data_IF_243534897210
#
_entry.id   IF_243534897210
#
_cell.length_a   1.000
_cell.length_b   1.000
_cell.length_c   1.000
_cell.angle_alpha   90.00
_cell.angle_beta   90.00
_cell.angle_gamma   90.00
#
_symmetry.space_group_name_H-M   'P 1'
#
loop_
_entity.id
_entity.type
_entity.pdbx_description
1 polymer ?
#
# COMPACT_ATOMS: atom_id res chain seq x y z
N UNK A 1 7.56 1.43 -89.88
CA UNK A 1 8.44 1.51 -89.05
C UNK A 1 7.85 1.64 -87.62
N UNK A 2 8.46 0.50 -87.29
CA UNK A 2 9.16 0.18 -85.92
C UNK A 2 8.52 1.16 -84.92
N UNK A 3 7.87 1.04 -83.19
CA UNK A 3 8.73 0.03 -82.43
C UNK A 3 7.74 -0.12 -81.12
N UNK A 4 7.29 -0.86 -80.61
CA UNK A 4 7.02 -0.54 -78.62
C UNK A 4 8.13 -0.05 -77.89
N UNK A 5 8.17 0.37 -77.07
CA UNK A 5 8.36 -0.13 -75.50
C UNK A 5 8.10 1.70 -74.84
N UNK A 6 7.67 1.70 -73.48
CA UNK A 6 7.90 1.25 -72.46
C UNK A 6 8.43 2.03 -71.33
N UNK A 7 7.61 2.19 -70.25
CA UNK A 7 8.35 2.51 -69.06
C UNK A 7 8.11 3.92 -67.90
N UNK A 8 7.55 3.68 -66.83
CA UNK A 8 7.48 3.90 -65.51
C UNK A 8 7.67 5.32 -65.34
N UNK A 9 6.52 5.59 -64.45
CA UNK A 9 6.13 6.55 -62.96
C UNK A 9 5.36 6.78 -62.22
N UNK A 10 4.81 6.77 -61.42
CA UNK A 10 4.77 6.81 -60.04
C UNK A 10 3.97 5.99 -59.20
N UNK A 11 4.01 5.09 -58.40
CA UNK A 11 3.81 4.99 -56.92
C UNK A 11 2.57 5.17 -56.28
N UNK A 12 1.87 4.78 -55.48
CA UNK A 12 1.42 4.93 -53.83
C UNK A 12 0.07 4.08 -53.56
N UNK A 13 0.52 2.95 -53.13
CA UNK A 13 -0.54 1.94 -52.94
C UNK A 13 -0.51 2.25 -51.54
N UNK A 14 -1.54 2.25 -51.25
CA UNK A 14 -2.10 2.02 -49.66
C UNK A 14 -3.56 0.91 -49.55
N UNK A 15 -3.40 -0.24 -49.69
CA UNK A 15 -3.87 -1.09 -49.03
C UNK A 15 -4.58 -1.46 -47.60
N UNK A 16 -6.05 -0.80 -47.38
CA UNK A 16 -6.62 -1.11 -46.26
C UNK A 16 -7.46 -2.42 -45.85
N UNK A 17 -6.35 -3.43 -45.39
CA UNK A 17 -6.77 -4.71 -44.45
C UNK A 17 -7.68 -4.93 -43.55
N UNK A 18 -8.70 -5.20 -43.56
CA UNK A 18 -9.79 -5.70 -42.57
C UNK A 18 -8.70 -6.10 -41.28
N UNK A 19 -9.79 -5.42 -40.12
CA UNK A 19 -10.14 -5.22 -38.94
C UNK A 19 -10.53 -6.48 -38.59
N UNK A 20 -9.57 -7.31 -38.21
CA UNK A 20 -9.91 -9.17 -37.87
C UNK A 20 -10.82 -8.92 -36.42
N UNK A 21 -11.85 -9.71 -35.96
CA UNK A 21 -12.09 -9.44 -34.41
C UNK A 21 -10.93 -10.16 -33.48
N UNK A 22 -10.30 -9.86 -32.87
CA UNK A 22 -9.70 -10.44 -31.67
C UNK A 22 -10.00 -10.62 -30.68
N UNK A 23 -11.30 -11.54 -29.58
CA UNK A 23 -11.52 -11.88 -28.62
C UNK A 23 -10.19 -11.72 -27.48
N UNK A 24 -9.47 -10.56 -26.78
CA UNK A 24 -8.46 -10.22 -26.51
C UNK A 24 -9.30 -10.63 -25.21
N UNK A 25 -9.32 -11.98 -24.97
CA UNK A 25 -9.36 -12.78 -23.08
C UNK A 25 -8.28 -12.01 -22.59
N UNK A 26 -8.73 -10.69 -21.58
CA UNK A 26 -7.82 -10.39 -20.35
C UNK A 26 -8.08 -11.84 -19.73
N UNK A 27 -6.18 -11.51 -19.74
CA UNK A 27 -6.04 -12.79 -18.32
C UNK A 27 -6.11 -11.92 -17.10
N UNK A 28 -6.83 -12.10 -17.04
CA UNK A 28 -7.13 -12.25 -15.24
C UNK A 28 -6.03 -12.73 -14.54
N UNK A 29 -4.76 -12.27 -14.23
CA UNK A 29 -3.60 -13.12 -13.65
C UNK A 29 -3.99 -13.61 -12.33
N UNK A 30 -4.66 -14.25 -11.88
CA UNK A 30 -4.88 -14.89 -10.62
C UNK A 30 -3.72 -14.33 -9.60
N UNK A 31 -4.12 -13.59 -8.83
CA UNK A 31 -3.41 -13.06 -7.79
C UNK A 31 -3.35 -14.16 -6.72
N UNK A 32 -1.79 -14.55 -6.53
CA UNK A 32 -1.28 -15.25 -5.80
C UNK A 32 -1.78 -14.81 -4.20
N UNK A 33 -3.03 -15.58 -3.79
CA UNK A 33 -3.72 -15.61 -2.27
C UNK A 33 -2.87 -15.84 -1.22
N UNK A 34 -1.20 -15.45 -1.58
CA UNK A 34 -0.28 -15.74 -0.32
C UNK A 34 -0.52 -14.35 0.40
N UNK A 35 -0.52 -14.07 1.14
CA UNK A 35 -0.59 -12.59 2.59
C UNK A 35 0.51 -12.41 2.25
N UNK A 36 0.94 -10.69 2.06
CA UNK A 36 1.90 -10.25 1.90
C UNK A 36 2.51 -10.70 3.23
N UNK A 37 4.19 -10.89 3.25
CA UNK A 37 5.26 -10.89 3.96
C UNK A 37 5.75 -9.95 4.84
N UNK A 38 5.75 -9.28 6.25
CA UNK A 38 5.82 -8.52 7.16
C UNK A 38 7.35 -9.02 7.52
N UNK A 39 8.26 -9.12 7.35
CA UNK A 39 9.54 -9.72 8.01
C UNK A 39 10.02 -9.08 9.06
N UNK A 40 10.75 -9.42 10.11
CA UNK A 40 11.80 -9.04 10.94
C UNK A 40 12.21 -7.27 10.47
N UNK A 41 12.78 -7.86 9.39
CA UNK A 41 13.55 -6.34 8.89
C UNK A 41 13.02 -5.38 8.71
N UNK A 42 11.33 -5.52 7.75
CA UNK A 42 10.66 -4.67 7.79
C UNK A 42 10.10 -3.73 9.25
N UNK A 43 9.89 -4.63 9.89
CA UNK A 43 9.21 -3.95 11.27
C UNK A 43 10.16 -3.55 12.27
N UNK A 44 11.53 -3.60 12.23
CA UNK A 44 12.88 -3.30 12.69
C UNK A 44 12.62 -2.02 11.91
N UNK A 45 13.04 -1.72 10.89
CA UNK A 45 13.17 -0.55 10.43
C UNK A 45 11.75 0.70 10.38
N UNK A 46 10.83 -0.11 10.48
CA UNK A 46 9.63 0.18 10.48
C UNK A 46 9.77 1.10 12.11
N UNK A 47 9.85 0.55 12.76
CA UNK A 47 10.26 1.08 14.47
C UNK A 47 11.28 1.93 14.62
N UNK A 48 12.45 2.16 13.99
CA UNK A 48 13.32 3.08 13.92
C UNK A 48 12.85 4.15 12.99
N UNK A 49 12.28 4.23 12.23
CA UNK A 49 11.43 5.24 11.57
C UNK A 49 10.78 6.23 12.49
N UNK A 50 9.90 5.42 12.82
CA UNK A 50 8.56 6.05 13.92
C UNK A 50 9.55 6.64 15.09
N UNK A 51 10.67 6.10 15.72
CA UNK A 51 11.21 6.48 16.99
C UNK A 51 12.16 7.52 16.47
N UNK A 52 12.84 7.83 15.57
CA UNK A 52 13.37 9.29 15.16
C UNK A 52 12.50 10.36 15.49
N UNK A 53 11.13 10.19 15.35
CA UNK A 53 10.35 11.62 16.39
C UNK A 53 10.52 11.68 17.82
N UNK A 54 10.07 12.23 17.87
CA UNK A 54 10.76 13.22 19.71
C UNK A 54 9.48 12.83 20.49
N UNK A 55 8.16 12.57 19.83
CA UNK A 55 6.85 12.56 20.36
C UNK A 55 6.89 10.59 20.64
N UNK A 56 7.49 9.92 19.55
CA UNK A 56 7.38 8.48 19.88
C UNK A 56 8.41 7.81 21.09
N UNK A 57 7.98 6.97 21.55
CA UNK A 57 9.31 6.43 23.01
C UNK A 57 9.60 5.43 22.63
N UNK A 58 8.48 4.13 22.48
CA UNK A 58 8.30 3.05 21.82
C UNK A 58 7.60 2.47 20.99
N UNK A 59 7.67 1.59 19.94
CA UNK A 59 6.64 1.05 19.09
C UNK A 59 6.76 -0.46 19.13
N UNK A 60 5.52 -1.07 19.00
CA UNK A 60 5.66 -2.31 18.25
C UNK A 60 4.57 -3.05 17.85
N UNK A 61 4.95 -4.13 16.65
CA UNK A 61 4.23 -4.41 15.91
C UNK A 61 3.75 -5.82 15.94
N UNK A 62 2.24 -6.16 15.81
CA UNK A 62 2.68 -7.73 16.00
C UNK A 62 1.35 -8.54 14.75
N UNK A 63 2.31 -9.02 13.91
CA UNK A 63 1.14 -9.37 12.57
C UNK A 63 0.79 -10.73 12.93
N UNK A 64 -0.55 -11.37 12.63
CA UNK A 64 -1.30 -12.19 13.43
C UNK A 64 -1.52 -13.06 11.74
N UNK A 65 -0.92 -13.96 10.98
CA UNK A 65 -0.90 -14.10 9.70
C UNK A 65 -2.35 -15.11 9.86
N UNK A 66 -2.80 -15.88 10.93
CA UNK A 66 -3.76 -16.62 10.73
C UNK A 66 -5.31 -15.88 10.66
N UNK A 67 -5.31 -14.90 11.67
CA UNK A 67 -6.47 -13.97 11.74
C UNK A 67 -6.48 -12.51 10.42
N UNK A 68 -5.13 -12.67 10.14
CA UNK A 68 -4.72 -11.81 9.12
C UNK A 68 -5.00 -9.88 9.94
N UNK A 69 -4.39 -10.01 11.06
CA UNK A 69 -4.52 -9.26 11.96
C UNK A 69 -3.30 -8.31 12.18
N UNK A 70 -3.34 -7.10 11.63
CA UNK A 70 -1.64 -6.38 12.05
C UNK A 70 -2.13 -5.67 13.21
N UNK A 71 -1.61 -5.52 14.64
CA UNK A 71 -1.63 -4.08 15.59
C UNK A 71 -0.11 -3.77 15.73
N UNK A 72 -0.75 -2.26 15.73
CA UNK A 72 0.44 -0.96 15.92
C UNK A 72 0.19 -0.75 17.49
N UNK A 73 0.96 -0.92 18.12
CA UNK A 73 1.09 0.14 19.18
C UNK A 73 2.02 1.26 19.18
N UNK A 74 1.96 2.42 19.87
CA UNK A 74 2.62 2.99 20.06
C UNK A 74 2.55 3.74 21.75
N UNK A 75 4.19 3.70 22.17
CA UNK A 75 3.89 4.91 23.79
C UNK A 75 4.33 5.95 22.70
N UNK A 76 3.52 6.94 22.93
CA UNK A 76 3.99 8.40 23.22
C UNK A 76 4.75 9.50 24.24
N UNK A 77 5.04 10.27 23.69
CA UNK A 77 5.64 11.47 24.58
C UNK A 77 4.50 11.78 25.64
N UNK A 78 4.86 12.25 27.06
CA UNK A 78 3.35 12.86 27.60
C UNK A 78 3.29 14.76 27.15
N UNK A 79 4.13 14.98 26.36
CA UNK A 79 3.41 15.78 25.35
C UNK A 79 2.43 15.38 24.36
N UNK A 80 2.28 14.46 24.02
CA UNK A 80 0.96 14.07 22.42
C UNK A 80 0.10 14.46 23.26
N UNK A 81 -0.88 15.01 22.36
CA UNK A 81 -2.33 15.10 22.53
C UNK A 81 -3.11 14.68 21.79
N UNK A 82 -4.65 14.16 21.73
CA UNK A 82 -5.44 13.03 21.05
C UNK A 82 -5.11 13.41 19.41
N UNK A 83 -5.04 14.48 19.10
CA UNK A 83 -4.58 14.98 17.09
C UNK A 83 -3.77 14.57 16.78
N UNK A 84 -2.68 14.70 17.56
CA UNK A 84 -1.39 14.33 17.49
C UNK A 84 -0.91 12.43 17.44
N UNK A 85 -1.99 11.84 18.30
CA UNK A 85 -1.66 10.27 18.52
C UNK A 85 -2.17 9.91 16.84
N UNK A 86 -3.86 10.37 16.44
CA UNK A 86 -4.05 10.13 15.27
C UNK A 86 -3.07 10.39 14.18
N UNK A 87 -2.44 11.37 14.07
CA UNK A 87 -1.02 11.89 12.89
C UNK A 87 0.01 10.43 13.06
N UNK A 88 0.26 9.86 14.36
CA UNK A 88 1.49 9.16 14.86
C UNK A 88 0.96 7.71 14.35
N UNK A 89 -0.37 7.27 14.46
CA UNK A 89 -1.01 5.99 14.17
C UNK A 89 -0.88 5.99 12.64
N UNK A 90 -1.33 7.10 11.97
CA UNK A 90 -1.45 7.10 11.11
C UNK A 90 -0.26 6.88 9.57
N UNK A 91 0.70 7.30 10.50
CA UNK A 91 2.27 7.59 9.99
C UNK A 91 2.66 6.34 9.74
N UNK A 92 2.71 5.48 11.45
CA UNK A 92 2.93 4.39 12.02
C UNK A 92 2.35 3.38 10.40
N UNK A 93 0.86 3.42 10.38
CA UNK A 93 0.37 2.19 9.37
C UNK A 93 0.97 2.34 8.10
N UNK A 94 0.87 3.95 7.17
CA UNK A 94 1.84 4.15 5.85
C UNK A 94 3.42 3.94 5.83
N UNK A 95 4.36 4.26 7.54
CA UNK A 95 5.61 3.40 7.15
C UNK A 95 5.55 1.88 6.72
N UNK A 96 4.49 1.27 7.99
CA UNK A 96 5.01 -0.18 7.67
C UNK A 96 4.27 -1.03 6.51
N UNK A 97 3.38 0.11 5.98
CA UNK A 97 2.79 -0.71 4.05
C UNK A 97 3.91 0.03 3.22
N UNK A 98 4.62 1.38 3.12
CA UNK A 98 6.07 1.47 2.84
C UNK A 98 6.80 0.48 2.71
N UNK A 99 7.53 0.06 4.22
CA UNK A 99 8.38 -1.07 4.02
C UNK A 99 7.54 -2.52 3.65
N UNK A 100 6.32 -3.07 3.92
CA UNK A 100 5.71 -4.21 2.95
C UNK A 100 5.79 -3.93 1.62
N UNK A 101 5.62 -2.96 0.98
CA UNK A 101 5.71 -2.44 -0.40
C UNK A 101 7.15 -2.53 -1.16
N UNK A 102 8.12 -2.51 -0.42
CA UNK A 102 9.27 -2.42 -0.79
C UNK A 102 9.49 -4.39 -0.59
N UNK A 103 9.30 -5.08 -0.40
CA UNK A 103 9.49 -7.04 -1.00
C UNK A 103 8.76 -7.05 -2.10
N UNK A 104 10.18 -7.68 -3.32
CA UNK A 104 9.50 -8.25 -4.35
C UNK A 104 8.42 -8.71 -4.93
N UNK A 105 8.26 -9.90 -3.63
CA UNK A 105 7.54 -10.62 -3.81
C UNK A 105 5.75 -10.44 -3.30
N UNK A 106 6.05 -9.12 -2.94
CA UNK A 106 4.67 -8.99 -2.01
C UNK A 106 3.55 -7.82 -3.29
N UNK A 107 4.79 -7.54 -4.37
CA UNK A 107 4.12 -6.56 -5.84
C UNK A 107 2.67 -5.23 -5.00
N UNK A 108 2.78 -5.08 -3.77
CA UNK A 108 2.15 -4.15 -3.15
C UNK A 108 1.80 -2.87 -3.62
N UNK A 109 1.09 -1.81 -3.95
CA UNK A 109 1.34 -0.27 -3.69
C UNK A 109 1.65 0.31 -2.29
N UNK A 110 2.44 0.67 -2.78
CA UNK A 110 3.16 1.97 -1.56
C UNK A 110 1.47 2.89 -1.59
N UNK A 111 1.38 3.65 -0.05
CA UNK A 111 0.74 4.45 0.41
C UNK A 111 0.92 5.60 -0.25
N UNK A 112 -0.34 6.50 -0.79
CA UNK A 112 -0.10 7.79 -1.03
C UNK A 112 -1.02 8.85 -0.27
N UNK A 113 -1.54 10.13 -0.73
CA UNK A 113 -1.90 11.04 0.15
C UNK A 113 -3.16 10.48 0.73
N UNK A 114 -3.82 10.22 0.38
CA UNK A 114 -5.05 10.04 0.86
C UNK A 114 -5.57 8.27 0.95
N UNK A 115 -4.54 7.03 0.58
CA UNK A 115 -4.45 5.98 0.86
C UNK A 115 -3.66 5.29 1.59
N UNK A 116 -3.56 4.57 2.29
CA UNK A 116 -2.96 3.53 3.48
C UNK A 116 -2.03 2.16 2.38
N UNK A 117 -2.19 2.06 1.11
CA UNK A 117 -1.44 1.79 0.64
C UNK A 117 -2.55 -0.18 0.71
N UNK A 118 -1.83 -0.77 -0.87
CA UNK A 118 -2.12 -2.56 -0.71
C UNK A 118 -2.40 -3.05 -0.01
N UNK A 119 -0.96 -2.87 1.12
CA UNK A 119 -1.41 -4.15 2.60
C UNK A 119 -2.28 -4.33 3.64
N UNK A 120 -3.20 -3.08 3.28
CA UNK A 120 -4.49 -3.40 4.44
C UNK A 120 -5.49 -4.02 3.71
N UNK A 121 -5.49 -4.06 2.43
CA UNK A 121 -6.47 -4.89 1.85
C UNK A 121 -6.43 -6.78 2.37
N UNK A 122 -5.26 -6.93 2.62
CA UNK A 122 -5.19 -8.22 2.86
C UNK A 122 -4.98 -8.80 4.53
N UNK A 123 -4.93 -7.67 5.58
CA UNK A 123 -4.69 -7.55 6.68
C UNK A 123 -6.07 -6.54 7.29
N UNK A 124 -6.69 -6.87 8.17
CA UNK A 124 -7.37 -6.06 9.32
C UNK A 124 -6.37 -5.59 10.09
N UNK A 125 -6.24 -4.30 10.40
CA UNK A 125 -5.51 -3.30 11.29
C UNK A 125 -6.10 -2.59 12.45
N UNK A 126 -5.41 -2.45 13.64
CA UNK A 126 -5.96 -2.00 15.24
C UNK A 126 -4.50 -0.99 15.04
N UNK A 127 -4.86 0.17 15.45
CA UNK A 127 -3.95 1.11 15.92
C UNK A 127 -4.27 1.28 17.64
N UNK A 128 -3.21 1.50 18.21
CA UNK A 128 -3.45 1.87 19.84
C UNK A 128 -2.37 3.20 19.77
N UNK A 129 -2.35 4.24 20.42
CA UNK A 129 -1.37 5.11 20.83
C UNK A 129 -1.56 5.36 22.19
N UNK A 130 -0.94 5.68 23.43
CA UNK A 130 -1.14 6.05 24.83
C UNK A 130 0.25 6.24 25.04
N UNK A 131 -0.01 7.41 26.21
CA UNK A 131 0.96 8.36 26.74
C UNK A 131 2.17 7.06 27.55
N UNK A 132 2.85 7.50 28.04
CA UNK A 132 4.15 6.55 29.07
C UNK A 132 2.89 6.16 30.57
N UNK A 133 2.67 7.21 30.62
CA UNK A 133 1.31 6.92 32.09
C UNK A 133 0.09 6.30 31.77
N UNK A 134 0.40 5.42 30.48
CA UNK A 134 -0.80 4.44 29.71
C UNK A 134 -2.13 4.94 29.35
N UNK A 135 -2.34 6.43 29.88
CA UNK A 135 -3.16 6.73 29.15
C UNK A 135 -3.54 6.77 27.32
N UNK A 136 -4.53 5.70 27.37
CA UNK A 136 -4.58 5.37 25.61
C UNK A 136 -5.55 7.24 24.80
N UNK A 137 -4.53 7.55 24.25
CA UNK A 137 -4.89 8.76 23.00
C UNK A 137 -6.17 8.59 22.20
N UNK A 138 -5.58 7.55 21.10
CA UNK A 138 -6.11 7.26 20.19
C UNK A 138 -6.14 5.84 20.17
N UNK A 139 -7.58 4.92 19.57
CA UNK A 139 -7.45 3.65 18.84
C UNK A 139 -7.78 3.68 17.38
N UNK A 140 -7.27 3.11 16.62
CA UNK A 140 -7.65 2.98 15.08
C UNK A 140 -7.75 1.78 14.27
N UNK A 141 -8.95 1.44 14.21
CA UNK A 141 -9.50 0.14 13.31
C UNK A 141 -9.44 -0.31 11.79
N UNK A 142 -9.35 -0.60 11.03
CA UNK A 142 -9.81 -0.69 9.63
C UNK A 142 -9.73 -2.34 9.16
N UNK A 143 -10.53 -2.44 8.90
CA UNK A 143 -11.02 -3.84 8.17
C UNK A 143 -10.34 -3.83 6.58
N UNK A 144 -10.63 -5.24 6.40
CA UNK A 144 -9.80 -5.31 4.85
C UNK A 144 -10.85 -4.86 3.95
N UNK A 145 -12.42 -4.77 4.24
CA UNK A 145 -13.55 -4.38 3.37
C UNK A 145 -13.49 -2.56 3.46
N UNK A 146 -13.38 -1.93 4.49
CA UNK A 146 -13.00 -0.49 4.42
C UNK A 146 -11.90 0.41 3.75
N UNK A 147 -12.07 1.61 3.64
CA UNK A 147 -11.85 2.55 2.64
C UNK A 147 -10.36 3.19 3.54
N UNK A 148 -11.23 3.82 5.22
CA UNK A 148 -10.42 4.73 6.01
C UNK A 148 -10.51 4.19 7.16
N UNK A 149 -9.40 4.27 8.21
CA UNK A 149 -9.65 4.24 9.46
C UNK A 149 -10.51 5.12 10.46
N UNK A 150 -11.42 4.06 11.16
CA UNK A 150 -12.23 4.87 11.94
C UNK A 150 -11.52 5.42 13.18
N UNK A 151 -11.55 6.05 14.02
CA UNK A 151 -10.88 6.55 15.15
C UNK A 151 -12.01 6.59 16.24
N UNK A 152 -11.47 6.18 17.74
CA UNK A 152 -12.02 6.78 18.75
C UNK A 152 -10.77 7.67 19.86
N UNK A 153 -10.93 8.58 20.24
CA UNK A 153 -10.32 9.41 20.91
C UNK A 153 -10.50 9.41 21.86
N UNK A 154 -9.26 9.32 23.30
CA UNK A 154 -9.77 10.02 24.64
C UNK A 154 -10.36 11.53 24.28
N UNK A 155 -11.20 12.09 25.75
CA UNK A 155 -12.43 12.97 25.49
C UNK A 155 -11.45 14.06 26.37
#
# INVERSE_FOLDING_TARGET
MRKSLLVFMSLVATFSILAACSNTTKEEKTESTALPTINERIQNETKEVMEQSKLVKDTAITVDQKKKVISLNVTASSETNSDYAEVIGLNFAKTLAIGASTEKENNLHKPENDSLGALYSFYDLNITVKQENGKVLAKGKKTTNETKITWERAQ
#
